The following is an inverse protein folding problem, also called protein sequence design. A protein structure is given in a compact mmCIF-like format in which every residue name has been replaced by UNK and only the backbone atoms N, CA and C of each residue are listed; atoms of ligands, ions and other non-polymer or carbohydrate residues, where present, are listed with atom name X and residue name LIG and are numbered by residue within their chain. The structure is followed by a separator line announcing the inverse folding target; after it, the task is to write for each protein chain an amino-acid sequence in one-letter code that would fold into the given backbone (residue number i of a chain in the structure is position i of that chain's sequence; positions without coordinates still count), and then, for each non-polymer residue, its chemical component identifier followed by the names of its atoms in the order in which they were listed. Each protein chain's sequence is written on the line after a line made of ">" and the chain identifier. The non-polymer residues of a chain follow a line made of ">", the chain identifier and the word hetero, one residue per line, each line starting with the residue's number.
data_IF_709902781081
#
_entry.id   IF_709902781081
#
_cell.length_a   1.000
_cell.length_b   1.000
_cell.length_c   1.000
_cell.angle_alpha   90.00
_cell.angle_beta   90.00
_cell.angle_gamma   90.00
#
_symmetry.space_group_name_H-M   'P 1'
#
loop_
_entity.id
_entity.type
_entity.pdbx_description
1 polymer ?
#
# COMPACT_ATOMS: atom_id res chain seq x y z
N UNK A 1 -6.99 8.43 5.13
CA UNK A 1 -6.12 6.94 5.19
C UNK A 1 -6.84 6.62 4.53
N UNK A 2 -6.05 6.25 3.03
CA UNK A 2 -6.85 4.56 2.00
C UNK A 2 -6.02 3.81 2.17
N UNK A 3 -7.06 2.64 2.04
CA UNK A 3 -6.53 1.33 2.11
C UNK A 3 -6.65 0.52 0.67
N UNK A 4 -6.14 -0.62 0.19
CA UNK A 4 -6.40 -1.64 -0.91
C UNK A 4 -5.77 -2.82 -0.43
N UNK A 5 -6.88 -3.93 -0.11
CA UNK A 5 -7.09 -4.90 0.36
C UNK A 5 -6.70 -5.97 -0.78
N UNK A 6 -6.16 -7.04 -0.22
CA UNK A 6 -5.35 -7.88 -1.42
C UNK A 6 -5.72 -9.26 -0.03
N UNK A 7 -6.74 -10.52 -1.43
CA UNK A 7 -7.17 -11.76 -0.36
C UNK A 7 -6.32 -12.66 -1.11
N UNK A 8 -5.57 -12.95 -2.05
CA UNK A 8 -4.65 -13.71 -2.71
C UNK A 8 -3.16 -13.61 -1.82
N UNK A 9 -3.07 -15.15 -1.25
CA UNK A 9 -2.26 -15.12 -0.14
C UNK A 9 -0.67 -15.22 -0.36
N UNK A 10 -0.90 -15.68 -2.12
CA UNK A 10 0.83 -15.68 -2.50
C UNK A 10 0.92 -14.35 -3.23
N UNK A 11 0.35 -13.40 -3.33
CA UNK A 11 0.31 -12.21 -4.01
C UNK A 11 1.70 -11.36 -3.39
N UNK A 12 2.56 -11.30 -4.03
CA UNK A 12 4.24 -10.16 -3.36
C UNK A 12 4.10 -8.33 -3.61
N UNK A 13 2.80 -8.92 -4.58
CA UNK A 13 2.61 -7.43 -5.45
C UNK A 13 1.57 -6.45 -5.58
N UNK A 14 1.13 -5.37 -5.21
CA UNK A 14 0.09 -4.71 -5.89
C UNK A 14 0.24 -3.16 -6.38
N UNK A 15 -0.57 -3.27 -7.02
CA UNK A 15 -0.45 -1.79 -8.36
C UNK A 15 -1.39 -0.74 -7.24
N UNK A 16 -1.24 0.60 -6.84
CA UNK A 16 -1.82 1.42 -6.28
C UNK A 16 -2.21 2.52 -7.68
N UNK A 17 -3.50 2.43 -7.90
CA UNK A 17 -4.00 3.20 -9.46
C UNK A 17 -4.70 4.52 -8.88
N UNK A 18 -4.59 5.39 -9.69
CA UNK A 18 -5.77 6.63 -9.48
C UNK A 18 -5.12 7.75 -8.47
N UNK A 19 -3.54 7.71 -8.36
CA UNK A 19 -2.81 8.53 -7.44
C UNK A 19 -2.61 10.20 -8.33
N UNK A 20 -2.93 10.82 -7.62
CA UNK A 20 -2.89 12.70 -8.02
C UNK A 20 -1.26 13.06 -8.49
N UNK A 21 -0.78 13.65 -9.87
CA UNK A 21 0.29 13.93 -10.55
C UNK A 21 0.60 14.16 -9.53
N UNK A 22 2.00 14.88 -9.60
CA UNK A 22 3.13 15.59 -8.99
C UNK A 22 2.94 15.51 -7.26
N UNK A 23 2.46 14.45 -6.61
CA UNK A 23 2.40 14.06 -5.42
C UNK A 23 3.07 12.90 -4.63
N UNK A 24 3.26 13.66 -3.26
CA UNK A 24 4.23 12.81 -2.61
C UNK A 24 3.20 12.22 -1.29
N UNK A 25 3.19 10.40 -1.73
CA UNK A 25 2.60 9.82 -0.90
C UNK A 25 3.80 8.37 -0.23
N UNK A 26 2.66 8.72 1.04
CA UNK A 26 3.55 7.07 2.03
C UNK A 26 3.34 6.11 2.09
N UNK A 27 3.31 5.11 1.79
CA UNK A 27 3.02 3.61 1.75
C UNK A 27 3.75 2.67 2.84
N UNK A 28 2.25 2.21 3.51
CA UNK A 28 2.91 0.78 4.46
C UNK A 28 2.20 -0.65 4.10
N UNK A 29 2.75 -1.38 4.34
CA UNK A 29 1.98 -2.85 4.46
C UNK A 29 1.49 -3.43 5.49
N UNK A 30 -0.29 -3.97 5.82
CA UNK A 30 -0.08 -4.23 7.30
C UNK A 30 -0.79 -5.88 6.45
N UNK A 31 -0.32 -7.10 7.22
CA UNK A 31 -0.76 -8.19 7.21
C UNK A 31 -1.73 -8.67 8.11
N UNK A 32 -2.78 -9.01 7.56
CA UNK A 32 -4.44 -9.53 8.30
C UNK A 32 -4.51 -11.19 8.41
N UNK A 33 -4.30 -11.94 9.27
CA UNK A 33 -5.39 -13.11 9.38
C UNK A 33 -6.23 -13.23 10.61
N UNK A 34 -6.66 -14.23 10.74
CA UNK A 34 -7.98 -14.36 11.91
C UNK A 34 -7.76 -13.81 12.99
N UNK A 35 -6.67 -13.74 13.89
CA UNK A 35 -6.59 -13.39 14.88
C UNK A 35 -6.55 -11.27 14.74
N UNK A 36 -6.20 -10.99 13.41
CA UNK A 36 -6.56 -9.62 13.33
C UNK A 36 -5.27 -9.10 12.58
N UNK A 37 -5.35 -7.72 12.38
CA UNK A 37 -3.66 -7.37 11.75
C UNK A 37 -2.27 -7.30 12.60
N UNK A 38 -0.70 -7.69 11.65
CA UNK A 38 0.08 -8.13 12.43
C UNK A 38 0.81 -7.08 12.12
N UNK A 39 1.65 -6.60 12.36
CA UNK A 39 2.78 -5.21 12.69
C UNK A 39 2.99 -4.71 11.51
N UNK A 40 2.78 -3.72 11.22
CA UNK A 40 3.26 -2.56 9.84
C UNK A 40 4.32 -2.81 9.20
N UNK A 41 4.68 -2.90 8.33
CA UNK A 41 5.80 -2.53 7.76
C UNK A 41 6.46 -0.98 7.82
N UNK A 42 7.57 -1.01 8.06
CA UNK A 42 8.31 0.56 7.35
C UNK A 42 8.00 0.92 6.33
N UNK A 43 7.31 2.71 6.61
CA UNK A 43 6.44 3.54 5.85
C UNK A 43 7.93 4.01 4.27
N UNK A 44 7.61 3.53 3.55
CA UNK A 44 8.17 4.42 1.97
C UNK A 44 7.66 5.46 1.54
N UNK A 45 8.34 6.26 1.26
CA UNK A 45 7.96 7.82 0.63
C UNK A 45 8.41 8.20 -0.68
N UNK A 46 7.20 8.37 -1.74
CA UNK A 46 7.53 7.84 -3.14
C UNK A 46 6.47 9.17 -3.71
N UNK A 47 7.21 9.67 -4.72
CA UNK A 47 6.65 11.15 -5.47
C UNK A 47 6.12 10.23 -7.00
N UNK A 48 4.71 10.81 -7.24
CA UNK A 48 3.97 10.72 -8.59
C UNK A 48 4.97 11.29 -9.77
N UNK A 49 4.84 10.78 -11.12
CA UNK A 49 5.55 11.82 -11.66
C UNK A 49 4.60 12.99 -12.69
N UNK A 50 4.66 13.83 -13.05
CA UNK A 50 3.82 14.56 -13.80
C UNK A 50 3.08 13.95 -15.01
N UNK A 51 1.91 14.57 -15.09
CA UNK A 51 1.34 14.56 -16.23
C UNK A 51 2.36 14.18 -17.54
#
# INVERSE_FOLDING_TARGET
>A
ERSVNVTEAESLQLTVSNLRPEATYSFRVVAYNEQGPGESSEAIRLSTQPE
#
